data_IF_528580781731
#
_entry.id   IF_528580781731
#
_cell.length_a   1.000
_cell.length_b   1.000
_cell.length_c   1.000
_cell.angle_alpha   90.00
_cell.angle_beta   90.00
_cell.angle_gamma   90.00
#
_symmetry.space_group_name_H-M   'P 1'
#
loop_
_entity.id
_entity.type
_entity.pdbx_description
1 polymer ?
#
# COMPACT_ATOMS: atom_id res chain seq x y z
N UNK A 1 -31.32 -23.58 -7.26
CA UNK A 1 -31.19 -24.39 -8.81
C UNK A 1 -30.54 -22.96 -9.35
N UNK A 2 -29.69 -22.28 -9.67
CA UNK A 2 -29.15 -21.29 -10.62
C UNK A 2 -27.76 -22.11 -10.68
N UNK A 3 -27.80 -21.94 -12.19
CA UNK A 3 -26.52 -22.77 -13.24
C UNK A 3 -25.09 -21.95 -12.77
N UNK A 4 -24.24 -22.53 -11.93
CA UNK A 4 -22.78 -22.00 -11.78
C UNK A 4 -22.09 -21.95 -13.32
N UNK A 5 -22.19 -20.89 -13.83
CA UNK A 5 -20.59 -20.60 -15.01
C UNK A 5 -19.66 -20.94 -14.63
N UNK A 6 -18.63 -22.43 -14.57
CA UNK A 6 -17.33 -22.48 -14.42
C UNK A 6 -16.54 -21.32 -15.14
N UNK A 7 -16.23 -20.35 -15.62
CA UNK A 7 -15.23 -19.75 -15.77
C UNK A 7 -13.57 -20.23 -15.69
N UNK A 8 -13.79 -21.96 -16.70
CA UNK A 8 -12.48 -21.76 -16.80
C UNK A 8 -11.22 -20.78 -17.65
N UNK A 9 -10.40 -19.69 -16.84
CA UNK A 9 -9.73 -18.49 -17.43
C UNK A 9 -8.02 -19.85 -17.95
N UNK A 10 -8.64 -20.48 -19.15
CA UNK A 10 -7.28 -21.16 -19.97
C UNK A 10 -6.74 -19.71 -20.81
N UNK A 11 -5.86 -18.61 -19.76
CA UNK A 11 -4.95 -17.94 -20.16
C UNK A 11 -3.42 -18.10 -20.91
N UNK A 12 -3.41 -18.92 -21.74
CA UNK A 12 -2.15 -18.97 -21.92
C UNK A 12 -0.97 -18.06 -21.89
N UNK A 13 -0.07 -18.08 -20.93
CA UNK A 13 0.74 -17.38 -21.22
C UNK A 13 2.27 -17.18 -22.13
N UNK A 14 2.01 -16.45 -22.62
CA UNK A 14 3.19 -16.69 -23.95
C UNK A 14 4.81 -15.83 -23.35
N UNK A 15 4.96 -16.57 -22.96
CA UNK A 15 6.81 -16.16 -22.71
C UNK A 15 7.73 -16.31 -24.07
N UNK A 16 8.09 -14.88 -24.17
CA UNK A 16 8.60 -14.69 -25.88
C UNK A 16 10.19 -14.46 -24.80
N UNK A 17 10.85 -16.50 -25.08
CA UNK A 17 12.61 -15.86 -24.71
C UNK A 17 13.12 -15.15 -25.81
N UNK A 18 13.67 -14.11 -26.03
CA UNK A 18 14.73 -13.33 -26.95
C UNK A 18 16.07 -13.53 -26.29
N UNK A 19 16.76 -14.70 -26.82
CA UNK A 19 18.71 -14.66 -26.74
C UNK A 19 18.96 -13.40 -27.77
N UNK A 20 19.90 -12.98 -27.13
CA UNK A 20 20.80 -12.46 -27.81
C UNK A 20 22.42 -11.19 -27.31
N UNK A 21 23.74 -12.35 -27.11
CA UNK A 21 24.65 -11.49 -27.40
C UNK A 21 25.32 -10.38 -26.37
N UNK A 22 26.47 -10.57 -26.07
CA UNK A 22 27.20 -10.32 -25.09
C UNK A 22 28.36 -9.28 -26.31
N UNK A 23 28.36 -7.97 -25.87
CA UNK A 23 29.00 -7.03 -26.06
C UNK A 23 29.99 -6.14 -25.11
N UNK A 24 31.34 -5.83 -25.24
CA UNK A 24 32.50 -5.86 -24.63
C UNK A 24 32.16 -4.33 -23.95
N UNK A 25 32.80 -4.29 -22.50
CA UNK A 25 32.81 -3.44 -21.86
C UNK A 25 34.11 -2.43 -22.28
N UNK A 26 33.29 -1.29 -22.55
CA UNK A 26 33.98 0.25 -22.47
C UNK A 26 33.84 1.11 -20.57
N UNK A 27 34.84 1.30 -20.13
CA UNK A 27 34.73 1.65 -19.11
C UNK A 27 34.59 3.60 -19.64
N UNK A 28 33.57 4.44 -18.43
CA UNK A 28 32.44 5.45 -18.75
C UNK A 28 34.10 6.08 -18.48
N UNK A 29 33.78 7.73 -18.26
CA UNK A 29 34.35 8.57 -18.26
C UNK A 29 33.51 9.47 -16.64
N UNK A 30 34.75 9.88 -16.14
CA UNK A 30 34.38 10.16 -14.33
C UNK A 30 33.15 11.32 -14.61
N UNK A 31 32.14 10.98 -14.08
CA UNK A 31 31.39 12.01 -13.70
C UNK A 31 31.38 12.39 -12.86
N UNK A 32 31.46 14.16 -12.82
CA UNK A 32 31.66 14.61 -11.59
C UNK A 32 30.52 15.28 -10.83
N UNK A 33 30.41 14.75 -9.52
CA UNK A 33 29.59 14.71 -8.23
C UNK A 33 29.36 16.19 -7.99
N UNK A 34 27.61 15.97 -9.32
CA UNK A 34 26.58 16.56 -8.27
C UNK A 34 25.96 16.48 -6.85
N UNK A 35 25.48 17.63 -6.25
CA UNK A 35 25.60 17.48 -5.03
C UNK A 35 23.39 16.71 -5.19
N UNK A 36 23.67 15.21 -4.43
CA UNK A 36 22.48 14.97 -4.39
C UNK A 36 21.40 15.88 -2.88
N UNK A 37 20.43 16.37 -3.91
CA UNK A 37 19.51 17.49 -3.00
C UNK A 37 18.20 16.06 -2.46
N UNK A 38 18.43 16.10 -1.25
CA UNK A 38 17.40 15.10 -0.47
C UNK A 38 16.55 16.20 -0.44
N UNK A 39 15.44 16.91 -1.48
CA UNK A 39 14.04 17.47 -0.86
C UNK A 39 13.28 16.14 -0.98
N UNK A 40 12.94 14.97 0.12
CA UNK A 40 11.78 14.78 0.46
C UNK A 40 10.87 16.39 0.99
N UNK A 41 9.68 16.73 0.23
CA UNK A 41 9.20 17.50 0.80
C UNK A 41 8.06 16.90 1.99
N UNK A 42 8.10 17.48 3.17
CA UNK A 42 7.38 17.12 4.05
C UNK A 42 5.56 16.88 3.20
N UNK A 43 5.32 16.00 3.33
CA UNK A 43 3.94 16.09 2.81
C UNK A 43 3.11 16.58 3.99
N UNK A 44 2.33 17.17 3.83
CA UNK A 44 1.64 18.36 5.18
C UNK A 44 0.29 17.42 5.91
N UNK A 45 0.38 17.99 7.16
CA UNK A 45 -0.28 17.15 7.87
C UNK A 45 -1.38 17.55 7.69
N UNK A 46 -2.33 17.45 6.60
CA UNK A 46 -3.74 17.75 5.92
C UNK A 46 -4.43 16.77 6.19
N UNK A 47 -3.97 15.01 5.93
CA UNK A 47 -4.94 14.44 5.57
C UNK A 47 -6.04 14.11 6.44
N UNK A 48 -5.88 14.21 7.56
CA UNK A 48 -6.91 14.65 8.81
C UNK A 48 -8.03 15.63 8.51
N UNK A 49 -8.40 16.71 8.05
CA UNK A 49 -9.08 17.38 7.22
C UNK A 49 -9.51 17.51 5.61
N UNK A 50 -8.78 16.67 4.78
CA UNK A 50 -9.18 16.92 3.56
C UNK A 50 -10.47 15.96 3.36
N UNK A 51 -11.20 15.82 2.21
CA UNK A 51 -12.09 14.89 1.71
C UNK A 51 -11.76 13.81 1.79
N UNK A 52 -12.62 12.55 2.12
CA UNK A 52 -12.21 10.94 1.58
C UNK A 52 -13.05 11.08 -0.13
N UNK A 53 -12.36 10.10 -0.59
CA UNK A 53 -12.81 9.61 -2.02
C UNK A 53 -12.67 8.23 -2.16
N UNK A 54 -14.00 7.96 -1.81
CA UNK A 54 -14.27 6.24 -2.10
C UNK A 54 -14.81 5.66 -3.21
N UNK A 55 -14.65 4.72 -3.44
CA UNK A 55 -15.00 4.14 -4.90
C UNK A 55 -15.48 2.34 -4.40
N UNK A 56 -16.82 1.87 -5.02
CA UNK A 56 -17.52 0.69 -5.10
C UNK A 56 -16.86 -0.74 -6.13
N UNK A 57 -15.77 0.21 -6.60
CA UNK A 57 -15.54 -0.30 -7.80
C UNK A 57 -14.12 0.30 -9.06
N UNK A 58 -14.05 -0.40 -10.01
CA UNK A 58 -13.17 0.15 -10.83
C UNK A 58 -14.10 0.98 -11.56
N UNK A 59 -12.91 2.33 -12.30
CA UNK A 59 -13.30 2.92 -13.37
C UNK A 59 -12.34 3.90 -13.75
N UNK A 60 -12.80 4.50 -15.27
CA UNK A 60 -10.91 5.39 -15.90
C UNK A 60 -11.56 6.60 -15.07
N UNK A 61 -10.01 6.74 -14.65
CA UNK A 61 -9.20 7.63 -13.82
C UNK A 61 -9.09 8.10 -12.35
N UNK A 62 -9.56 6.19 -12.18
CA UNK A 62 -9.35 5.72 -10.71
C UNK A 62 -7.81 5.00 -10.41
N UNK A 63 -7.07 5.06 -11.61
CA UNK A 63 -5.63 4.47 -11.61
C UNK A 63 -4.44 5.30 -10.25
N UNK A 64 -4.06 4.38 -9.68
CA UNK A 64 -3.35 4.58 -8.47
C UNK A 64 -4.10 4.08 -6.97
N UNK A 65 -6.13 4.31 -7.22
CA UNK A 65 -6.78 3.34 -6.26
C UNK A 65 -6.31 2.65 -5.43
N UNK A 66 -6.42 2.26 -3.91
CA UNK A 66 -5.94 1.34 -3.31
C UNK A 66 -7.34 0.76 -2.96
N UNK A 67 -7.57 -0.87 -3.12
CA UNK A 67 -8.93 -1.44 -2.84
C UNK A 67 -8.60 -2.38 -2.12
N UNK A 68 -9.52 -2.74 -1.02
CA UNK A 68 -9.26 -4.05 -0.14
C UNK A 68 -10.56 -4.61 -0.66
N UNK A 69 -10.04 -6.15 -0.26
CA UNK A 69 -10.32 -7.21 -0.50
C UNK A 69 -10.51 -7.86 0.83
N UNK A 70 -12.02 -8.64 1.13
CA UNK A 70 -12.02 -9.99 2.28
C UNK A 70 -11.93 -11.02 0.95
N UNK A 71 -10.67 -11.87 1.75
CA UNK A 71 -10.38 -13.00 1.19
C UNK A 71 -10.92 -14.03 2.21
N UNK A 72 -11.68 -14.92 1.81
CA UNK A 72 -12.08 -16.66 2.47
C UNK A 72 -11.53 -17.20 2.23
N UNK A 73 -9.96 -18.28 2.98
CA UNK A 73 -9.15 -18.89 2.70
C UNK A 73 -9.54 -20.12 2.61
N UNK A 74 -9.04 -21.21 1.97
CA UNK A 74 -9.38 -22.53 1.94
C UNK A 74 -10.33 -23.49 3.33
N UNK A 75 -9.36 -22.76 4.49
CA UNK A 75 -9.67 -23.17 5.90
C UNK A 75 -10.61 -22.05 6.55
N UNK A 76 -11.83 -21.65 5.87
CA UNK A 76 -12.66 -20.70 6.55
C UNK A 76 -11.71 -19.60 6.93
N UNK A 77 -10.72 -19.26 7.35
CA UNK A 77 -10.55 -18.29 7.99
C UNK A 77 -10.42 -16.65 7.07
N UNK A 78 -10.47 -15.98 7.59
CA UNK A 78 -10.70 -14.49 6.59
C UNK A 78 -9.27 -13.84 6.63
N UNK A 79 -9.08 -13.22 5.16
CA UNK A 79 -7.82 -12.19 5.61
C UNK A 79 -8.53 -10.79 4.71
N UNK A 80 -7.94 -9.45 5.27
CA UNK A 80 -8.36 -8.35 4.52
C UNK A 80 -6.63 -8.33 3.57
N UNK A 81 -6.58 -8.15 2.35
CA UNK A 81 -5.85 -8.14 0.99
C UNK A 81 -6.29 -6.71 0.38
N UNK A 82 -5.17 -6.19 -0.33
CA UNK A 82 -5.21 -4.68 -0.75
C UNK A 82 -4.65 -5.09 -2.15
N UNK A 83 -5.14 -4.45 -2.88
CA UNK A 83 -4.38 -3.80 -4.24
C UNK A 83 -4.43 -2.59 -4.56
N UNK A 84 -3.90 -2.37 -5.73
CA UNK A 84 -3.77 -0.89 -6.41
C UNK A 84 -4.43 -0.96 -7.95
N UNK A 85 -5.36 -0.85 -8.73
CA UNK A 85 -5.81 -0.27 -9.53
C UNK A 85 -4.98 0.48 -10.46
N UNK A 86 -4.87 0.20 -11.50
CA UNK A 86 -3.82 0.12 -12.92
C UNK A 86 -4.87 1.05 -13.93
N UNK A 87 -3.96 1.81 -14.99
CA UNK A 87 -4.80 2.34 -16.01
C UNK A 87 -5.80 1.47 -16.97
N UNK A 88 -5.91 0.20 -16.99
CA UNK A 88 -6.50 -0.79 -17.77
C UNK A 88 -7.48 -0.98 -16.36
N UNK A 89 -7.71 -0.57 -15.35
CA UNK A 89 -8.70 -1.01 -14.34
C UNK A 89 -8.85 -2.28 -13.83
N UNK A 90 -7.75 -2.91 -13.90
CA UNK A 90 -6.76 -4.26 -13.50
C UNK A 90 -6.45 -3.78 -12.00
N UNK A 91 -6.33 -5.12 -11.30
CA UNK A 91 -5.95 -5.08 -9.42
C UNK A 91 -4.62 -5.82 -9.66
N UNK A 92 -3.49 -4.39 -9.20
CA UNK A 92 -2.49 -4.74 -8.85
C UNK A 92 -2.22 -5.50 -7.65
N UNK A 93 -1.28 -6.63 -7.21
CA UNK A 93 -1.51 -6.85 -6.14
C UNK A 93 -0.72 -7.98 -5.35
N UNK A 94 -0.39 -8.70 -4.44
CA UNK A 94 0.44 -9.68 -4.07
C UNK A 94 -0.90 -10.67 -3.08
N UNK A 95 -0.89 -11.67 -4.08
CA UNK A 95 -1.96 -12.88 -3.66
C UNK A 95 -1.57 -14.28 -3.23
N UNK A 96 -1.85 -14.80 -2.20
CA UNK A 96 -1.70 -16.31 -1.85
C UNK A 96 -1.26 -16.91 -3.18
N UNK A 97 -0.05 -17.95 -3.32
CA UNK A 97 0.55 -18.70 -4.15
C UNK A 97 0.71 -17.94 -5.35
N UNK A 98 0.14 -16.85 -5.66
CA UNK A 98 0.72 -16.55 -7.09
C UNK A 98 1.75 -15.39 -6.80
N UNK A 99 1.74 -14.78 -5.87
CA UNK A 99 2.91 -13.42 -5.44
C UNK A 99 2.11 -12.27 -6.39
N UNK A 100 3.18 -11.60 -6.55
CA UNK A 100 2.65 -9.91 -7.09
C UNK A 100 2.19 -10.50 -8.71
N UNK A 101 0.86 -10.52 -8.90
CA UNK A 101 0.41 -10.34 -10.25
C UNK A 101 0.01 -9.38 -10.32
N UNK A 102 -0.93 -9.48 -11.84
CA UNK A 102 -2.07 -7.89 -12.18
C UNK A 102 -3.04 -9.14 -12.75
N UNK A 103 -4.32 -8.90 -12.11
CA UNK A 103 -5.58 -9.79 -12.46
C UNK A 103 -6.62 -8.61 -12.71
N UNK A 104 -7.50 -9.10 -13.59
CA UNK A 104 -8.73 -8.91 -13.65
C UNK A 104 -9.35 -8.18 -12.11
N UNK A 105 -10.44 -7.04 -12.09
CA UNK A 105 -11.08 -6.71 -11.09
C UNK A 105 -12.13 -7.56 -10.73
N UNK A 106 -12.03 -8.16 -9.52
CA UNK A 106 -13.00 -9.29 -8.70
C UNK A 106 -13.47 -8.98 -7.70
N UNK A 107 -15.09 -8.88 -7.75
CA UNK A 107 -15.86 -9.11 -7.21
C UNK A 107 -16.89 -10.15 -6.26
N UNK A 108 -17.35 -10.79 -5.49
CA UNK A 108 -17.80 -11.56 -5.27
C UNK A 108 -17.96 -13.04 -5.84
N UNK A 109 -16.71 -13.26 -6.33
CA UNK A 109 -16.50 -14.50 -7.01
C UNK A 109 -15.17 -15.63 -6.49
N UNK A 110 -15.16 -17.02 -6.45
CA UNK A 110 -14.31 -17.44 -6.20
C UNK A 110 -13.16 -17.57 -7.41
N UNK A 111 -11.82 -17.13 -6.73
CA UNK A 111 -10.89 -17.78 -7.57
C UNK A 111 -9.90 -18.86 -7.32
N UNK A 112 -9.94 -19.63 -8.14
CA UNK A 112 -8.87 -20.72 -8.28
C UNK A 112 -7.23 -20.76 -8.70
N UNK A 113 -6.77 -20.79 -7.26
CA UNK A 113 -5.13 -21.17 -7.21
C UNK A 113 -4.70 -22.18 -7.19
N UNK A 114 -3.63 -22.87 -7.52
CA UNK A 114 -3.40 -24.24 -7.74
C UNK A 114 -4.64 -25.76 -7.41
N UNK A 115 -4.06 -25.69 -5.90
CA UNK A 115 -5.19 -26.62 -5.30
C UNK A 115 -6.58 -25.51 -4.25
N UNK A 116 -6.28 -24.84 -4.50
CA UNK A 116 -6.73 -23.65 -3.42
C UNK A 116 -8.01 -23.27 -3.84
N UNK A 117 -9.34 -22.84 -3.31
CA UNK A 117 -10.35 -21.72 -3.71
C UNK A 117 -10.50 -20.52 -2.84
N UNK A 118 -10.04 -19.61 -3.34
CA UNK A 118 -10.40 -18.87 -2.59
C UNK A 118 -11.56 -17.46 -3.03
N UNK A 119 -12.47 -17.25 -2.01
CA UNK A 119 -13.94 -16.59 -2.39
C UNK A 119 -13.29 -14.50 -1.76
N UNK A 120 -13.40 -14.03 -2.68
CA UNK A 120 -12.97 -12.39 -2.83
C UNK A 120 -14.60 -11.96 -2.76
N UNK A 121 -14.43 -10.77 -2.34
CA UNK A 121 -15.36 -10.25 -2.22
C UNK A 121 -14.62 -8.71 -1.83
N UNK A 122 -15.37 -7.87 -2.47
CA UNK A 122 -14.34 -6.47 -2.62
C UNK A 122 -15.40 -5.38 -2.05
N UNK A 123 -14.35 -4.83 -0.86
CA UNK A 123 -15.15 -3.96 0.30
C UNK A 123 -15.37 -2.60 -0.49
N UNK A 124 -13.74 -1.53 -1.08
CA UNK A 124 -14.27 -0.11 -1.35
C UNK A 124 -12.63 0.03 -1.62
N UNK A 125 -12.81 0.79 -2.76
CA UNK A 125 -11.70 1.20 -3.13
C UNK A 125 -11.36 2.99 -2.59
N UNK A 126 -10.26 3.39 -2.08
CA UNK A 126 -9.80 4.24 -1.45
C UNK A 126 -8.32 5.49 -2.48
N UNK A 127 -9.13 6.64 -2.93
CA UNK A 127 -7.88 7.88 -3.58
C UNK A 127 -6.71 7.91 -2.02
N UNK A 128 -5.30 6.91 -2.34
CA UNK A 128 -4.44 7.42 -1.14
C UNK A 128 -3.85 8.90 -1.21
N UNK A 129 -3.48 9.58 -2.39
CA UNK A 129 -3.28 11.10 -2.10
C UNK A 129 -4.26 12.22 -2.44
N UNK A 130 -4.70 12.90 -1.36
CA UNK A 130 -6.11 14.04 -2.00
C UNK A 130 -5.51 15.09 -2.88
N UNK A 131 -4.06 15.03 -3.34
CA UNK A 131 -3.56 16.36 -4.01
C UNK A 131 -3.56 15.30 -5.65
N UNK A 132 -4.35 16.35 -6.43
CA UNK A 132 -4.29 15.78 -8.04
C UNK A 132 -2.89 15.73 -8.61
N UNK A 133 -2.04 16.59 -8.01
CA UNK A 133 -0.70 16.48 -8.52
C UNK A 133 0.56 14.88 -7.71
N UNK A 134 0.15 14.77 -7.01
CA UNK A 134 0.48 13.33 -6.51
C UNK A 134 -0.12 12.09 -6.56
N UNK A 135 -1.60 12.41 -7.02
CA UNK A 135 -2.44 11.29 -8.16
C UNK A 135 -1.80 11.05 -9.58
N UNK A 136 -1.36 12.10 -10.15
CA UNK A 136 -0.58 12.47 -11.59
C UNK A 136 0.85 11.82 -11.71
N UNK A 137 1.54 11.92 -10.87
CA UNK A 137 3.23 11.09 -10.68
C UNK A 137 2.46 9.97 -9.91
N UNK A 138 1.62 9.76 -9.08
CA UNK A 138 1.26 8.18 -8.42
C UNK A 138 0.86 7.18 -10.20
N UNK A 139 0.20 7.76 -11.49
CA UNK A 139 -0.65 7.15 -12.11
C UNK A 139 0.58 7.24 -13.08
N UNK A 140 1.52 8.06 -13.59
CA UNK A 140 2.44 7.78 -14.46
C UNK A 140 3.54 7.21 -13.72
N UNK A 141 3.50 6.83 -12.60
CA UNK A 141 5.22 6.19 -12.32
C UNK A 141 4.88 4.48 -11.91
N UNK A 142 3.36 4.35 -11.80
CA UNK A 142 3.19 2.93 -11.37
C UNK A 142 2.93 2.12 -12.43
N UNK A 143 2.70 2.34 -13.57
CA UNK A 143 2.87 0.89 -14.39
C UNK A 143 4.85 0.33 -14.24
N UNK A 144 5.32 1.06 -14.09
CA UNK A 144 6.70 1.11 -14.36
C UNK A 144 7.56 0.03 -12.70
N UNK A 145 6.90 0.65 -11.84
CA UNK A 145 6.69 0.12 -10.44
C UNK A 145 6.75 -1.33 -10.03
N UNK A 146 4.93 -1.48 -10.54
CA UNK A 146 4.43 -2.95 -10.61
C UNK A 146 5.07 -3.82 -11.72
N UNK A 147 5.08 -3.52 -12.86
CA UNK A 147 5.86 -4.26 -13.91
C UNK A 147 7.60 -5.13 -13.09
N UNK A 148 7.93 -4.42 -12.88
CA UNK A 148 9.45 -4.82 -12.04
C UNK A 148 9.13 -6.17 -11.13
N UNK A 149 8.33 -5.80 -10.17
CA UNK A 149 7.39 -6.84 -9.31
C UNK A 149 7.04 -8.01 -10.33
N UNK A 150 6.13 -8.00 -11.22
CA UNK A 150 5.69 -9.06 -11.86
C UNK A 150 6.50 -9.27 -12.30
N UNK A 151 6.87 -9.14 -13.12
CA UNK A 151 8.39 -9.78 -13.84
C UNK A 151 9.27 -10.27 -13.17
N UNK A 152 10.06 -9.91 -11.94
CA UNK A 152 10.72 -10.62 -10.87
C UNK A 152 9.99 -11.96 -10.64
N UNK A 153 8.59 -11.71 -10.09
CA UNK A 153 7.96 -13.40 -9.90
C UNK A 153 8.19 -13.43 -8.61
N UNK A 154 7.71 -11.91 -7.43
CA UNK A 154 8.16 -11.99 -6.26
C UNK A 154 6.73 -13.14 -5.80
N UNK A 155 7.27 -13.87 -4.99
CA UNK A 155 6.44 -15.16 -4.26
C UNK A 155 5.81 -14.13 -3.25
N UNK A 156 4.59 -14.71 -2.88
CA UNK A 156 3.73 -14.05 -1.19
C UNK A 156 4.41 -14.66 -0.40
N UNK A 157 4.19 -13.51 0.81
CA UNK A 157 4.28 -13.99 1.89
C UNK A 157 3.49 -12.93 3.26
N UNK A 158 3.09 -13.45 4.34
CA UNK A 158 2.77 -12.43 5.15
C UNK A 158 3.90 -11.95 6.12
N UNK A 159 5.10 -12.18 5.78
CA UNK A 159 6.14 -11.40 6.86
C UNK A 159 6.98 -10.91 5.62
N UNK A 160 7.50 -9.97 5.06
CA UNK A 160 7.87 -9.41 4.25
C UNK A 160 8.92 -8.63 4.84
N UNK A 161 9.89 -9.29 5.58
CA UNK A 161 10.98 -8.98 6.33
C UNK A 161 11.84 -8.43 5.26
N UNK A 162 13.33 -7.31 5.94
CA UNK A 162 14.09 -7.03 5.19
C UNK A 162 14.98 -8.18 4.36
N UNK A 163 14.94 -8.89 4.85
CA UNK A 163 16.03 -10.36 4.79
C UNK A 163 14.69 -11.17 3.19
N UNK A 164 13.97 -11.02 3.04
CA UNK A 164 12.33 -12.05 2.27
C UNK A 164 12.60 -11.77 1.04
N UNK A 165 12.58 -12.65 0.47
CA UNK A 165 12.35 -12.29 -1.61
C UNK A 165 10.61 -12.79 -1.73
N UNK A 166 10.13 -12.48 -0.75
CA UNK A 166 8.53 -12.20 -0.84
C UNK A 166 8.22 -10.91 -0.38
N UNK A 167 6.64 -11.12 -0.72
CA UNK A 167 6.10 -9.70 -0.64
C UNK A 167 4.79 -10.09 0.03
N UNK A 168 4.15 -9.52 0.86
CA UNK A 168 2.84 -9.24 1.92
C UNK A 168 1.96 -7.99 0.55
N UNK A 169 0.58 -8.42 0.66
CA UNK A 169 -0.10 -7.49 0.23
C UNK A 169 -0.37 -6.06 0.33
N UNK A 170 0.23 -5.89 1.82
CA UNK A 170 0.34 -4.65 2.28
C UNK A 170 1.52 -4.04 1.78
N UNK A 171 2.63 -4.91 2.13
CA UNK A 171 4.14 -4.66 1.65
C UNK A 171 4.29 -4.17 0.15
N UNK A 172 3.45 -5.01 -0.68
CA UNK A 172 3.10 -4.32 -2.09
C UNK A 172 2.49 -3.21 -2.03
N UNK A 173 1.57 -3.00 -1.61
CA UNK A 173 0.62 -1.52 -2.00
C UNK A 173 1.77 -0.34 -1.05
N UNK A 174 2.15 -0.73 -0.13
CA UNK A 174 3.00 0.40 0.61
C UNK A 174 4.19 0.81 -0.16
N UNK A 175 5.12 0.02 -0.44
CA UNK A 175 6.23 -0.05 -1.69
C UNK A 175 5.55 0.93 -3.37
N UNK A 176 4.73 0.46 -3.44
CA UNK A 176 4.03 0.88 -5.08
C UNK A 176 3.57 2.46 -4.63
N UNK A 177 3.02 2.90 -3.87
CA UNK A 177 2.91 4.30 -2.72
C UNK A 177 3.82 5.14 -2.71
N UNK A 178 4.55 4.45 -1.60
CA UNK A 178 5.91 5.24 -0.97
C UNK A 178 7.16 4.73 -1.42
N UNK A 179 7.30 4.50 -2.29
CA UNK A 179 8.81 4.51 -3.27
C UNK A 179 9.66 4.90 -2.04
N UNK A 180 10.60 4.32 -1.55
CA UNK A 180 12.49 4.07 -1.03
C UNK A 180 13.24 3.45 -1.68
N UNK A 181 14.13 3.13 -1.18
CA UNK A 181 15.41 2.84 -1.53
C UNK A 181 15.74 1.29 -0.85
N UNK A 182 16.25 0.72 -1.45
CA UNK A 182 17.11 -0.67 -1.77
C UNK A 182 15.25 -1.78 -1.40
N UNK A 183 14.00 -1.80 -2.21
CA UNK A 183 13.24 -2.22 -1.83
C UNK A 183 12.33 -2.22 -0.30
N UNK A 184 12.50 -0.55 0.57
CA UNK A 184 11.71 -0.48 1.68
C UNK A 184 10.70 0.50 0.92
N UNK A 185 9.34 0.67 1.97
CA UNK A 185 8.57 1.98 1.46
C UNK A 185 9.37 2.54 2.30
N UNK A 186 9.18 4.40 1.83
CA UNK A 186 9.85 5.63 2.34
C UNK A 186 8.36 5.73 2.84
N UNK A 187 7.89 5.38 4.15
CA UNK A 187 6.51 5.89 4.90
C UNK A 187 6.63 7.34 5.69
N UNK A 188 5.77 7.73 4.88
CA UNK A 188 5.51 9.58 5.69
C UNK A 188 5.67 9.11 7.37
N UNK A 189 6.05 10.23 7.91
CA UNK A 189 6.58 10.26 9.26
C UNK A 189 5.54 9.97 10.08
N UNK A 190 3.83 10.37 9.65
CA UNK A 190 2.87 10.69 10.55
C UNK A 190 2.34 8.33 10.42
N UNK A 191 3.30 7.94 9.31
CA UNK A 191 2.57 6.04 9.34
C UNK A 191 3.06 5.43 10.53
N UNK A 192 2.15 4.89 11.62
CA UNK A 192 2.90 4.18 12.15
C UNK A 192 2.17 2.98 12.68
N UNK A 193 1.83 1.94 13.19
CA UNK A 193 1.36 1.13 13.52
C UNK A 193 -0.23 1.13 14.71
N UNK A 194 -1.06 1.07 14.30
CA UNK A 194 -2.13 1.49 15.72
C UNK A 194 -2.38 0.14 15.98
N UNK A 195 -1.33 -1.06 15.74
CA UNK A 195 -1.63 -2.58 17.09
C UNK A 195 -0.54 -2.93 17.40
N UNK A 196 -0.31 -3.46 18.58
CA UNK A 196 1.35 -4.39 19.03
C UNK A 196 1.34 -5.00 18.11
N UNK A 197 2.66 -5.27 17.69
CA UNK A 197 3.33 -5.72 16.43
C UNK A 197 4.27 -5.21 15.92
N UNK A 198 5.28 -6.17 14.90
CA UNK A 198 6.16 -5.88 14.22
C UNK A 198 6.08 -5.59 12.50
N UNK A 199 4.78 -5.45 12.39
CA UNK A 199 4.64 -5.24 11.11
C UNK A 199 2.98 -4.44 10.70
N UNK A 200 3.29 -3.91 9.96
CA UNK A 200 2.45 -3.39 9.27
C UNK A 200 0.63 -4.05 9.00
N UNK A 201 -0.42 -3.47 8.90
CA UNK A 201 -1.70 -4.09 8.28
C UNK A 201 -2.63 -3.39 7.39
N UNK A 202 -2.96 -4.22 6.33
CA UNK A 202 -4.35 -2.91 5.79
C UNK A 202 -4.86 -2.14 6.46
N UNK A 203 -5.20 -2.61 7.90
CA UNK A 203 -5.80 -1.74 9.21
C UNK A 203 -5.21 -0.48 8.94
N UNK A 204 -3.91 -0.64 9.62
CA UNK A 204 -3.01 0.79 9.38
C UNK A 204 -2.90 1.72 8.35
N UNK A 205 -2.97 0.66 6.95
CA UNK A 205 -3.00 1.81 5.88
C UNK A 205 -4.72 2.28 5.82
N UNK A 206 -5.61 1.55 6.39
CA UNK A 206 -7.36 2.45 5.88
C UNK A 206 -7.40 3.57 6.89
N UNK A 207 -6.89 3.29 8.53
CA UNK A 207 -6.74 4.93 8.75
C UNK A 207 -5.67 5.82 8.80
N UNK A 208 -4.68 5.35 8.09
CA UNK A 208 -3.66 6.64 7.11
C UNK A 208 -4.26 7.20 6.56
N UNK A 209 -5.17 6.68 5.60
CA UNK A 209 -5.68 7.15 4.55
C UNK A 209 -6.91 7.68 4.80
N UNK A 210 -7.58 7.41 5.66
CA UNK A 210 -9.02 7.83 5.82
C UNK A 210 -8.63 9.32 6.84
N UNK A 211 -7.07 9.58 7.76
CA UNK A 211 -6.27 10.63 8.61
C UNK A 211 -7.07 10.24 9.88
N UNK A 212 -7.16 9.05 10.16
CA UNK A 212 -7.55 8.73 11.63
C UNK A 212 -6.38 8.22 12.00
N UNK A 213 -5.19 8.02 11.39
CA UNK A 213 -4.01 7.27 12.37
C UNK A 213 -3.00 7.97 12.93
N UNK A 214 -3.11 9.11 12.79
CA UNK A 214 -2.30 10.59 13.36
C UNK A 214 -3.07 11.75 14.52
N UNK A 215 -4.51 10.87 14.49
CA UNK A 215 -5.49 11.64 16.07
C UNK A 215 -5.19 11.21 16.68
N UNK A 216 -5.46 12.12 17.97
CA UNK A 216 -4.41 12.38 19.12
C UNK A 216 -5.32 10.91 19.97
N UNK A 217 -6.75 10.45 19.88
CA UNK A 217 -7.55 9.53 21.10
C UNK A 217 -8.92 9.15 19.82
N UNK A 218 -9.48 8.26 20.36
CA UNK A 218 -10.63 7.63 19.97
C UNK A 218 -11.73 8.84 19.74
N UNK A 219 -12.08 9.97 20.49
CA UNK A 219 -12.89 10.64 20.10
C UNK A 219 -12.41 11.65 19.06
N UNK A 220 -11.27 11.73 19.09
CA UNK A 220 -10.73 12.53 17.31
C UNK A 220 -11.32 11.86 15.77
N UNK A 221 -10.92 10.60 16.90
CA UNK A 221 -11.07 9.57 14.96
C UNK A 221 -12.92 9.67 15.00
N UNK A 222 -14.11 9.25 15.96
CA UNK A 222 -15.16 9.46 15.94
C UNK A 222 -15.49 10.43 15.62
N UNK A 223 -15.23 11.90 15.90
CA UNK A 223 -15.58 13.04 14.75
C UNK A 223 -15.27 12.97 13.80
N UNK A 224 -13.62 12.54 13.41
CA UNK A 224 -13.35 12.52 11.76
C UNK A 224 -14.44 11.70 11.23
N UNK A 225 -14.24 10.41 11.85
CA UNK A 225 -15.70 9.75 11.04
C UNK A 225 -16.92 9.71 10.73
N UNK A 226 -17.61 10.70 11.48
CA UNK A 226 -18.76 11.20 11.06
C UNK A 226 -18.69 12.73 10.18
N UNK A 227 -17.77 12.89 10.38
CA UNK A 227 -17.30 14.14 9.12
C UNK A 227 -17.10 13.67 7.17
N UNK A 228 -16.80 12.48 7.62
CA UNK A 228 -16.57 11.36 5.93
C UNK A 228 -17.40 11.00 5.81
N UNK A 229 -18.06 11.77 4.37
CA UNK A 229 -19.13 11.05 3.40
C UNK A 229 -18.08 9.53 2.63
N UNK A 230 -18.50 8.32 3.50
CA UNK A 230 -18.41 6.91 3.02
C UNK A 230 -19.67 6.20 2.72
N UNK A 231 -19.30 5.30 2.32
CA UNK A 231 -20.41 3.95 2.32
C UNK A 231 -19.99 3.23 3.68
N UNK A 232 -21.46 2.93 4.06
CA UNK A 232 -22.02 2.08 4.93
C UNK A 232 -20.72 1.32 5.90
N UNK A 233 -20.55 0.54 4.87
CA UNK A 233 -20.01 -0.81 5.27
C UNK A 233 -18.38 -0.39 5.62
N UNK A 234 -17.98 0.45 5.25
CA UNK A 234 -16.29 0.82 5.39
C UNK A 234 -16.75 1.59 6.80
N UNK A 235 -17.64 2.63 6.94
CA UNK A 235 -18.22 3.30 7.88
C UNK A 235 -18.22 2.16 9.00
N UNK A 236 -18.85 1.22 9.10
CA UNK A 236 -18.59 0.03 10.22
C UNK A 236 -17.54 -0.58 10.79
N UNK A 237 -16.59 -0.86 9.73
CA UNK A 237 -14.86 -1.37 9.50
C UNK A 237 -14.38 -0.25 10.24
N UNK A 238 -13.90 1.70 9.88
CA UNK A 238 -13.53 1.72 10.72
C UNK A 238 -14.17 2.32 11.92
N UNK A 239 -15.47 2.28 12.20
CA UNK A 239 -16.00 1.87 13.61
C UNK A 239 -15.50 1.33 14.72
N UNK A 240 -15.69 0.01 13.92
CA UNK A 240 -14.95 -1.24 14.87
C UNK A 240 -13.63 -1.17 14.92
N UNK A 241 -12.94 -0.46 14.11
CA UNK A 241 -11.25 -0.36 13.95
C UNK A 241 -10.70 0.56 15.11
N UNK A 242 -11.82 1.51 15.22
CA UNK A 242 -11.37 2.88 16.14
C UNK A 242 -11.84 2.47 17.70
N UNK A 243 -12.91 1.38 17.70
CA UNK A 243 -12.85 0.91 18.90
C UNK A 243 -12.03 0.25 19.90
N UNK A 244 -11.18 -0.95 18.40
CA UNK A 244 -10.06 -2.10 18.72
C UNK A 244 -8.51 -1.27 19.33
N UNK A 245 -8.46 -0.01 18.69
CA UNK A 245 -7.70 0.42 18.92
C UNK A 245 -7.54 1.23 20.08
N UNK A 246 -7.32 0.65 21.29
CA UNK A 246 -8.00 0.33 22.76
C UNK A 246 -7.25 1.82 23.56
N UNK A 247 -7.33 3.04 24.56
CA UNK A 247 -7.59 3.62 25.51
C UNK A 247 -5.83 3.66 25.86
N UNK A 248 -4.82 3.33 25.47
CA UNK A 248 -3.22 3.45 26.06
C UNK A 248 -2.66 3.94 25.05
N UNK A 249 -3.20 3.67 23.05
CA UNK A 249 -2.10 3.49 22.36
C UNK A 249 -1.92 5.28 21.52
N UNK A 250 -1.65 6.21 22.15
CA UNK A 250 -0.81 7.40 21.72
C UNK A 250 0.30 7.23 20.50
N UNK A 251 0.66 8.33 19.70
CA UNK A 251 1.10 8.39 18.49
C UNK A 251 2.73 8.34 19.64
N UNK A 252 2.99 7.31 18.63
CA UNK A 252 4.69 7.16 19.69
C UNK A 252 5.48 8.74 20.20
N UNK A 253 5.19 9.33 20.98
CA UNK A 253 5.79 10.52 21.62
C UNK A 253 7.16 10.84 20.60
N UNK A 254 7.32 11.98 19.86
CA UNK A 254 8.86 12.02 18.66
C UNK A 254 9.44 12.12 19.70
N UNK A 255 10.83 11.92 19.76
CA UNK A 255 11.24 12.00 20.83
C UNK A 255 12.06 13.13 20.52
N UNK A 256 11.85 14.20 20.81
CA UNK A 256 12.20 15.59 21.19
C UNK A 256 13.91 15.40 20.75
N UNK A 257 14.38 16.05 19.26
CA UNK A 257 16.08 16.40 19.74
C UNK A 257 16.08 16.97 20.91
N UNK A 258 16.98 16.05 21.18
CA UNK A 258 18.04 17.04 22.44
C UNK A 258 18.60 18.51 21.89
N UNK A 259 17.75 19.77 22.80
CA UNK A 259 18.27 20.72 22.53
C UNK A 259 19.72 21.11 22.92
N UNK A 260 20.57 20.75 21.63
CA UNK A 260 22.19 21.27 22.01
C UNK A 260 22.17 22.11 22.83
N UNK A 261 23.34 21.75 24.13
CA UNK A 261 23.33 23.32 25.22
C UNK A 261 23.71 24.03 24.11
N UNK A 262 24.34 25.74 25.26
CA UNK A 262 25.04 26.32 24.85
C UNK A 262 26.42 26.34 24.67
N UNK A 263 27.17 26.32 24.07
CA UNK A 263 28.30 26.03 24.43
C UNK A 263 29.22 26.88 25.15
N UNK A 264 29.38 26.45 26.19
CA UNK A 264 30.51 27.75 26.98
C UNK A 264 31.84 27.77 26.41
N UNK A 265 31.53 29.22 26.01
CA UNK A 265 32.71 29.64 25.29
C UNK A 265 33.89 29.41 26.75
N UNK A 266 35.57 28.66 26.28
CA UNK A 266 36.16 28.82 27.31
C UNK A 266 37.08 30.32 27.09
N UNK A 267 37.07 31.04 27.06
CA UNK A 267 38.21 32.32 26.93
C UNK A 267 39.79 31.33 27.04
N UNK A 268 40.45 31.82 26.17
CA UNK A 268 41.73 31.59 25.84
C UNK A 268 42.32 33.13 26.53
N UNK A 269 42.59 33.27 27.71
CA UNK A 269 43.91 34.74 28.25
C UNK A 269 45.46 33.78 27.36
#
# INVERSE_FOLDING_TARGET
MRRQAIIRILGTITVLLLSGHTAARIPPPAETLRPATPVSKPVPATRGTAPLHSVVGVAPGQAGYVHYFLLRMPDDSVEVQVGIELEDQRIAWSFPELGVVISPFISGETLEVGNNSYDVWHLYGLRPFPDNAAMARLRKTLPARVNAWVKSGIPYCLDDTPQGNCMSCIGFVLRALFPGSRGYPELPRDFWRSSPGNRYTPNDLLLYLTGMLDLPDRNARLRRLHQLAMPADMRNDLESLIHAIGTGESKPAVAARPRARPGTARGRL
#
